data_IF_874928665624
#
_entry.id   IF_874928665624
#
_cell.length_a   1.000
_cell.length_b   1.000
_cell.length_c   1.000
_cell.angle_alpha   90.00
_cell.angle_beta   90.00
_cell.angle_gamma   90.00
#
_symmetry.space_group_name_H-M   'P 1'
#
loop_
_entity.id
_entity.type
_entity.pdbx_description
1 polymer ?
#
# COMPACT_ATOMS: atom_id res chain seq x y z
N UNK A 1 -16.40 21.83 -18.67
CA UNK A 1 -16.67 20.33 -19.04
C UNK A 1 -14.69 20.10 -17.98
N UNK A 2 -14.57 19.45 -17.28
CA UNK A 2 -13.02 18.83 -16.87
C UNK A 2 -13.17 17.52 -17.19
N UNK A 3 -11.83 17.17 -18.15
CA UNK A 3 -11.77 16.02 -18.73
C UNK A 3 -10.99 14.90 -18.29
N UNK A 4 -11.16 14.58 -17.18
CA UNK A 4 -10.89 13.86 -16.19
C UNK A 4 -12.44 13.14 -15.31
N UNK A 5 -12.56 12.16 -15.94
CA UNK A 5 -13.89 11.52 -15.78
C UNK A 5 -13.36 10.42 -14.45
N UNK A 6 -14.21 10.05 -13.40
CA UNK A 6 -13.91 8.86 -12.57
C UNK A 6 -14.63 7.54 -13.42
N UNK A 7 -13.70 6.60 -12.78
CA UNK A 7 -12.59 6.40 -12.18
C UNK A 7 -11.62 6.63 -12.57
N UNK A 8 -10.51 7.14 -12.45
CA UNK A 8 -9.30 7.34 -13.11
C UNK A 8 -8.04 6.84 -12.61
N UNK A 9 -7.10 6.49 -12.91
CA UNK A 9 -5.62 5.86 -12.99
C UNK A 9 -4.36 7.15 -12.72
N UNK A 10 -3.83 7.40 -11.56
CA UNK A 10 -2.80 8.42 -11.28
C UNK A 10 -1.57 7.88 -11.55
N UNK A 11 -0.76 8.21 -12.64
CA UNK A 11 0.20 8.33 -12.46
C UNK A 11 1.51 8.99 -11.82
N UNK A 12 2.46 8.50 -11.18
CA UNK A 12 3.43 8.92 -10.46
C UNK A 12 4.62 8.75 -11.23
N UNK A 13 5.54 10.00 -11.46
CA UNK A 13 6.73 9.46 -12.20
C UNK A 13 7.58 9.92 -10.80
N UNK A 14 8.97 9.12 -11.51
CA UNK A 14 10.25 8.98 -10.54
C UNK A 14 11.64 9.16 -10.97
N UNK A 15 12.56 9.30 -10.58
CA UNK A 15 13.67 9.49 -10.85
C UNK A 15 14.74 8.55 -10.18
N UNK A 16 15.80 8.26 -10.44
CA UNK A 16 16.70 7.24 -10.09
C UNK A 16 18.41 8.13 -9.83
N UNK A 17 19.33 7.49 -9.22
CA UNK A 17 20.62 7.62 -9.19
C UNK A 17 20.64 6.27 -8.73
N UNK A 18 22.89 5.96 -8.92
CA UNK A 18 23.04 4.75 -8.91
C UNK A 18 22.61 4.25 -7.18
N UNK A 19 22.17 4.86 -5.89
CA UNK A 19 22.27 4.74 -5.08
C UNK A 19 20.46 5.15 -4.41
N UNK A 20 19.52 5.91 -4.92
CA UNK A 20 18.23 6.25 -4.53
C UNK A 20 17.37 6.80 -5.88
N UNK A 21 16.01 6.54 -5.42
CA UNK A 21 15.01 6.64 -6.17
C UNK A 21 14.14 7.90 -5.58
N UNK A 22 13.39 8.45 -6.11
CA UNK A 22 13.34 10.23 -5.55
C UNK A 22 11.60 10.43 -6.76
N UNK A 23 10.59 11.09 -5.99
CA UNK A 23 9.32 11.31 -6.80
C UNK A 23 9.19 12.18 -7.20
N UNK A 24 9.13 12.82 -8.67
CA UNK A 24 8.82 13.90 -9.77
C UNK A 24 8.10 14.54 -9.64
N UNK A 25 6.82 14.26 -8.95
CA UNK A 25 5.48 14.40 -8.55
C UNK A 25 5.19 14.89 -7.54
N UNK A 26 4.41 16.25 -7.52
CA UNK A 26 4.41 17.58 -6.05
C UNK A 26 3.86 16.69 -5.01
N UNK A 27 3.01 15.78 -5.16
CA UNK A 27 2.74 14.78 -4.01
C UNK A 27 3.39 14.37 -3.22
N UNK A 28 5.20 13.63 -3.98
CA UNK A 28 5.88 12.67 -3.59
C UNK A 28 7.33 13.63 -2.99
N UNK A 29 7.35 14.78 -3.13
CA UNK A 29 8.17 15.64 -3.75
C UNK A 29 9.18 15.54 -1.65
N UNK A 30 8.65 14.68 -0.79
CA UNK A 30 9.63 13.61 0.68
C UNK A 30 9.94 12.67 -0.01
N UNK A 31 9.81 12.07 -0.47
CA UNK A 31 9.87 10.51 -0.93
C UNK A 31 11.32 10.38 -1.56
N UNK A 32 12.35 9.64 -0.97
CA UNK A 32 13.71 9.38 -0.99
C UNK A 32 14.12 7.94 -0.87
N UNK A 33 14.39 7.37 -0.94
CA UNK A 33 14.49 5.86 -1.19
C UNK A 33 15.42 5.05 -1.47
N UNK A 34 15.99 4.14 -0.66
CA UNK A 34 17.72 3.72 -1.32
C UNK A 34 16.84 2.90 -2.55
N UNK A 35 18.22 2.75 -3.20
CA UNK A 35 17.88 1.89 -4.89
C UNK A 35 17.14 0.46 -4.57
N UNK A 36 18.14 -0.15 -3.68
CA UNK A 36 17.93 -1.68 -3.61
C UNK A 36 16.46 -1.91 -2.99
N UNK A 37 15.58 -0.87 -2.37
CA UNK A 37 14.42 -1.64 -1.92
C UNK A 37 13.65 -1.08 -2.60
N UNK A 38 13.41 -0.71 -3.68
CA UNK A 38 12.56 -0.21 -5.06
C UNK A 38 13.21 -0.83 -6.19
N UNK A 39 14.34 -1.38 -6.68
CA UNK A 39 14.54 -1.57 -7.99
C UNK A 39 15.95 -3.01 -7.28
N UNK A 40 15.69 -4.29 -8.32
CA UNK A 40 14.40 -4.36 -9.49
C UNK A 40 12.86 -4.93 -9.30
N UNK A 41 12.36 -4.40 -9.57
CA UNK A 41 11.04 -4.64 -9.29
C UNK A 41 10.54 -5.72 -8.95
N UNK A 42 9.98 -6.21 -8.26
CA UNK A 42 9.24 -7.80 -8.22
C UNK A 42 7.76 -8.04 -8.36
N UNK A 43 6.80 -8.72 -8.48
CA UNK A 43 5.68 -8.64 -8.54
C UNK A 43 4.89 -9.27 -7.05
N UNK A 44 3.96 -8.58 -6.98
CA UNK A 44 2.81 -8.86 -5.80
C UNK A 44 1.97 -9.07 -6.30
N UNK A 45 0.44 -9.97 -5.90
CA UNK A 45 -0.77 -10.18 -6.28
C UNK A 45 -1.40 -9.01 -5.18
N UNK A 46 -2.65 -8.52 -6.24
CA UNK A 46 -3.49 -7.53 -5.80
C UNK A 46 -4.46 -7.77 -6.53
N UNK A 47 -5.57 -8.35 -5.94
CA UNK A 47 -7.03 -8.80 -6.24
C UNK A 47 -6.29 -9.96 -7.00
N UNK A 48 -7.24 -9.51 -8.13
CA UNK A 48 -6.73 -11.15 -9.01
C UNK A 48 -5.84 -10.67 -10.28
N UNK A 49 -5.07 -9.61 -9.87
CA UNK A 49 -3.81 -9.63 -10.78
C UNK A 49 -2.60 -9.79 -10.06
N UNK A 50 -1.81 -10.23 -10.74
CA UNK A 50 -0.09 -10.13 -10.59
C UNK A 50 0.17 -8.75 -11.29
N UNK A 51 1.29 -7.72 -10.05
CA UNK A 51 1.71 -6.43 -10.48
C UNK A 51 2.81 -6.09 -10.10
N UNK A 52 3.46 -5.46 -10.74
CA UNK A 52 4.76 -5.07 -10.96
C UNK A 52 5.35 -4.20 -9.55
N UNK A 53 5.95 -4.91 -8.26
CA UNK A 53 5.55 -3.61 -7.22
C UNK A 53 7.69 -3.86 -6.76
N UNK A 54 7.61 -2.33 -5.53
CA UNK A 54 8.82 -2.10 -5.17
C UNK A 54 9.70 -3.66 -4.46
N UNK A 55 11.17 -4.08 -4.76
CA UNK A 55 11.66 -5.05 -3.91
C UNK A 55 11.21 -5.07 -2.61
N UNK A 56 11.18 -4.29 -2.25
CA UNK A 56 11.29 -4.67 -0.26
C UNK A 56 9.59 -3.83 -0.37
N UNK A 57 8.32 -4.02 -0.78
CA UNK A 57 7.47 -3.64 -0.27
C UNK A 57 7.28 -3.30 0.98
N UNK A 58 7.31 -4.39 2.05
CA UNK A 58 7.28 -4.05 3.27
C UNK A 58 7.97 -2.13 4.23
N UNK A 59 8.99 -2.77 3.76
CA UNK A 59 9.94 -1.63 4.35
C UNK A 59 9.57 -0.22 3.54
N UNK A 60 9.14 -0.20 2.10
CA UNK A 60 8.27 1.17 1.48
C UNK A 60 7.06 1.60 2.34
N UNK A 61 6.35 0.61 2.52
CA UNK A 61 5.06 1.08 2.93
C UNK A 61 5.61 1.41 4.50
N UNK A 62 6.26 0.86 5.37
CA UNK A 62 6.48 1.28 6.60
C UNK A 62 7.98 2.08 6.94
N UNK A 63 7.94 2.84 5.56
CA UNK A 63 8.65 3.83 5.73
C UNK A 63 8.15 5.31 5.65
N UNK A 64 6.91 4.81 4.65
CA UNK A 64 6.09 5.90 4.16
C UNK A 64 4.93 6.28 4.62
N UNK A 65 4.29 5.13 5.31
CA UNK A 65 2.65 4.95 5.88
C UNK A 65 3.26 4.50 7.44
N UNK A 66 2.48 5.60 8.50
CA UNK A 66 2.01 4.84 9.67
C UNK A 66 0.87 3.78 9.57
N UNK A 67 1.48 2.36 8.98
CA UNK A 67 0.78 1.32 8.95
C UNK A 67 -0.38 0.75 10.06
N UNK A 68 -0.24 1.26 11.26
CA UNK A 68 -1.08 0.99 12.08
C UNK A 68 -2.33 2.21 12.20
N UNK A 69 -2.42 3.22 11.45
CA UNK A 69 -3.45 4.44 11.90
C UNK A 69 -4.22 4.49 10.29
N UNK A 70 -5.48 4.49 10.76
CA UNK A 70 -6.21 4.90 9.68
C UNK A 70 -7.13 6.24 9.69
N UNK A 71 -7.00 6.86 8.69
CA UNK A 71 -6.32 8.22 8.28
C UNK A 71 -8.01 8.65 7.34
N UNK A 72 -8.88 9.92 7.38
CA UNK A 72 -9.60 10.11 6.50
C UNK A 72 -9.00 10.57 5.31
N UNK A 73 -9.76 10.20 4.23
CA UNK A 73 -8.94 11.39 2.85
C UNK A 73 -9.43 12.60 3.21
N UNK A 74 -8.53 13.38 2.28
CA UNK A 74 -8.25 15.12 2.23
C UNK A 74 -9.04 15.53 0.73
N UNK A 75 -9.62 14.13 -0.11
CA UNK A 75 -9.99 14.71 -1.38
C UNK A 75 -10.54 13.19 -1.95
N UNK A 76 -11.79 13.48 -2.47
CA UNK A 76 -12.39 12.34 -3.33
C UNK A 76 -12.56 12.96 -4.71
N UNK A 77 -11.97 11.80 -5.26
CA UNK A 77 -11.93 12.04 -6.60
C UNK A 77 -13.09 11.60 -7.20
N UNK A 78 -13.95 10.99 -6.98
CA UNK A 78 -15.21 10.92 -7.50
C UNK A 78 -16.25 11.84 -7.52
N UNK A 79 -16.37 12.41 -6.32
CA UNK A 79 -16.97 13.95 -6.59
C UNK A 79 -16.46 15.50 -6.78
N UNK A 80 -14.55 14.90 -7.37
CA UNK A 80 -13.74 16.32 -7.35
C UNK A 80 -14.03 17.36 -5.73
N UNK A 81 -14.58 16.66 -4.60
CA UNK A 81 -14.37 17.23 -3.18
C UNK A 81 -13.35 17.49 -2.20
N UNK A 82 -12.76 18.47 -2.01
CA UNK A 82 -12.10 17.91 -0.62
C UNK A 82 -13.12 18.18 0.81
N UNK A 83 -12.75 17.00 1.11
CA UNK A 83 -13.72 16.63 2.06
C UNK A 83 -13.86 16.74 3.28
N UNK A 84 -12.78 17.45 3.81
CA UNK A 84 -12.14 18.33 5.09
C UNK A 84 -11.35 19.54 4.85
N UNK A 85 -11.57 20.57 5.60
CA UNK A 85 -11.24 21.66 5.62
C UNK A 85 -9.92 21.45 6.43
N UNK A 86 -8.96 20.68 5.94
CA UNK A 86 -7.68 20.79 6.37
C UNK A 86 -7.54 19.64 7.44
N UNK A 87 -8.78 18.95 8.50
CA UNK A 87 -8.88 18.36 9.31
C UNK A 87 -9.01 16.69 9.05
N UNK A 88 -7.79 16.24 8.36
CA UNK A 88 -7.53 14.57 8.64
C UNK A 88 -7.84 14.01 9.95
N UNK A 89 -9.01 13.15 10.21
CA UNK A 89 -9.28 12.41 11.32
C UNK A 89 -8.03 11.16 11.60
N UNK A 90 -7.54 11.05 12.32
CA UNK A 90 -6.97 9.64 12.63
C UNK A 90 -7.04 8.70 13.79
N UNK A 91 -7.25 7.53 13.77
CA UNK A 91 -7.97 6.22 14.67
C UNK A 91 -6.70 5.48 14.85
N UNK A 92 -6.63 4.35 15.43
CA UNK A 92 -5.89 3.42 15.76
C UNK A 92 -6.88 2.25 14.57
N UNK A 93 -5.81 1.63 13.49
CA UNK A 93 -6.47 0.65 12.26
C UNK A 93 -7.67 -0.37 13.34
N UNK A 94 -7.15 -0.81 14.44
CA UNK A 94 -7.82 -1.52 15.39
C UNK A 94 -9.25 -1.11 15.98
N UNK A 95 -9.55 -0.07 16.11
CA UNK A 95 -10.80 0.53 16.21
C UNK A 95 -12.05 0.20 15.20
N UNK A 96 -11.12 -0.06 14.30
CA UNK A 96 -11.87 -0.21 12.87
C UNK A 96 -12.06 -1.41 12.44
N UNK A 97 -11.71 -2.32 12.74
CA UNK A 97 -11.65 -3.95 12.67
C UNK A 97 -13.18 -4.61 12.37
N UNK A 98 -13.78 -4.01 13.41
CA UNK A 98 -15.04 -4.37 13.49
C UNK A 98 -15.80 -3.93 12.44
N UNK A 99 -16.06 -2.71 12.00
CA UNK A 99 -16.64 -2.09 10.48
C UNK A 99 -16.45 -2.30 9.35
N UNK A 100 -14.86 -2.45 9.09
CA UNK A 100 -13.94 -2.07 7.57
C UNK A 100 -13.22 -3.06 7.91
N UNK A 101 -13.30 -3.72 6.57
CA UNK A 101 -12.66 -5.11 6.32
C UNK A 101 -11.16 -4.95 6.31
N UNK A 102 -10.33 -5.93 6.99
CA UNK A 102 -9.11 -5.59 7.10
C UNK A 102 -8.25 -6.96 6.86
N UNK A 103 -6.96 -6.98 5.96
CA UNK A 103 -6.02 -8.45 5.58
C UNK A 103 -5.42 -8.95 6.85
N UNK A 104 -5.51 -9.63 7.37
CA UNK A 104 -4.99 -9.93 8.35
C UNK A 104 -3.49 -11.30 7.85
N UNK A 105 -2.30 -10.89 8.37
CA UNK A 105 -1.16 -11.97 7.48
C UNK A 105 -0.84 -12.82 8.64
N UNK A 106 -0.69 -14.06 8.77
CA UNK A 106 0.36 -15.18 9.29
C UNK A 106 1.24 -15.74 8.51
N UNK A 107 2.67 -15.78 8.82
CA UNK A 107 3.58 -16.25 8.77
C UNK A 107 3.73 -17.97 8.48
N UNK A 108 3.73 -19.03 8.33
CA UNK A 108 3.87 -20.21 8.92
C UNK A 108 5.79 -20.29 8.70
N UNK A 109 6.28 -19.99 9.63
CA UNK A 109 7.83 -19.91 9.82
C UNK A 109 8.29 -21.56 8.87
N UNK A 110 7.62 -22.46 9.64
CA UNK A 110 7.96 -24.06 9.20
C UNK A 110 8.11 -24.55 7.23
N UNK A 111 7.15 -23.74 6.68
CA UNK A 111 7.08 -23.79 5.19
C UNK A 111 7.54 -22.29 4.85
N UNK A 112 7.80 -21.36 5.20
CA UNK A 112 7.79 -19.89 4.74
C UNK A 112 6.77 -19.33 4.17
N UNK A 113 5.45 -20.23 3.99
CA UNK A 113 4.28 -19.90 3.44
C UNK A 113 3.21 -18.45 4.01
N UNK A 114 2.68 -17.56 3.85
CA UNK A 114 1.73 -16.28 4.09
C UNK A 114 0.41 -16.60 3.99
N UNK A 115 -0.32 -16.78 4.77
CA UNK A 115 -1.88 -16.76 5.06
C UNK A 115 -2.13 -15.44 5.19
N UNK A 116 -3.20 -15.41 4.20
CA UNK A 116 -3.43 -13.76 4.21
C UNK A 116 -5.33 -13.34 4.48
N UNK A 117 -5.89 -13.34 5.01
CA UNK A 117 -7.48 -13.49 5.88
C UNK A 117 -7.77 -12.14 5.77
N UNK A 118 -8.67 -11.53 4.64
CA UNK A 118 -9.72 -10.76 4.62
C UNK A 118 -10.66 -10.66 5.38
N UNK A 119 -11.02 -9.70 6.31
CA UNK A 119 -12.35 -10.13 7.43
C UNK A 119 -12.87 -8.91 7.61
N UNK A 120 -14.31 -8.85 7.97
CA UNK A 120 -15.09 -7.58 9.21
C UNK A 120 -15.18 -7.99 10.64
N UNK A 121 -14.70 -7.75 11.51
CA UNK A 121 -14.78 -8.23 13.01
C UNK A 121 -14.35 -9.73 13.02
N UNK A 122 -15.25 -10.57 13.33
CA UNK A 122 -15.51 -12.50 13.04
C UNK A 122 -15.87 -12.60 11.92
N UNK A 123 -15.87 -12.13 11.14
CA UNK A 123 -16.57 -12.84 9.61
C UNK A 123 -15.13 -12.51 8.62
N UNK A 124 -15.47 -13.91 8.01
CA UNK A 124 -13.99 -13.70 6.54
C UNK A 124 -14.81 -13.72 5.24
N UNK A 125 -14.29 -12.56 4.48
CA UNK A 125 -14.76 -12.99 3.37
C UNK A 125 -13.94 -13.37 2.56
N UNK A 126 -12.85 -13.12 2.57
CA UNK A 126 -11.49 -13.84 1.34
C UNK A 126 -10.41 -14.73 2.78
N UNK A 127 -10.08 -15.63 2.21
CA UNK A 127 -8.60 -16.24 2.84
C UNK A 127 -8.07 -16.66 1.54
N UNK A 128 -6.57 -16.60 1.72
CA UNK A 128 -5.23 -16.79 0.24
C UNK A 128 -4.29 -17.06 1.18
N UNK A 129 -4.06 -18.29 0.61
CA UNK A 129 -2.22 -19.28 1.08
C UNK A 129 -1.28 -18.63 -0.09
N UNK A 130 -0.16 -17.74 -0.13
CA UNK A 130 0.64 -17.42 -1.07
C UNK A 130 1.65 -18.42 -0.66
N UNK A 131 2.45 -18.86 -1.66
CA UNK A 131 3.64 -19.54 -1.49
C UNK A 131 5.20 -18.60 -0.93
N UNK A 132 6.27 -19.00 -0.26
CA UNK A 132 6.83 -18.50 -0.33
C UNK A 132 7.30 -17.24 -1.25
N UNK A 133 7.58 -15.78 -0.97
CA UNK A 133 7.97 -15.16 -1.65
C UNK A 133 9.79 -15.29 -1.52
N UNK A 134 10.10 -15.17 -2.81
CA UNK A 134 11.67 -14.84 -2.77
C UNK A 134 11.89 -13.58 -1.68
N UNK A 135 12.26 -13.49 -0.72
CA UNK A 135 12.18 -12.45 0.01
C UNK A 135 13.45 -12.03 -0.56
N UNK A 136 13.58 -10.89 -1.43
CA UNK A 136 14.86 -10.39 -2.07
C UNK A 136 15.69 -9.82 -1.07
N UNK A 137 14.99 -9.03 0.47
CA UNK A 137 14.86 -8.06 1.43
C UNK A 137 15.98 -9.14 2.58
N UNK A 138 16.89 -9.72 2.04
CA UNK A 138 18.01 -10.05 3.10
C UNK A 138 18.58 -8.55 3.67
N UNK A 139 18.94 -8.55 4.55
CA UNK A 139 19.67 -7.08 5.45
C UNK A 139 21.47 -6.86 4.72
#
# INVERSE_FOLDING_TARGET
DKPFKWPCLDLFFFSEDETHVWGLTWSLKYMLMHRRHVLPVTHVRWEHWQLPAPACVERVLLREFDVLRCVTPSYVHKTNKRHFDFQSEKTDCSNLHASFPFVFRHIDHGTGSVKEVRRVGNRVIEEITLSPLMDVCLE
#
